data_IF_150606344427
#
_entry.id   IF_150606344427
#
_cell.length_a   1.000
_cell.length_b   1.000
_cell.length_c   1.000
_cell.angle_alpha   90.00
_cell.angle_beta   90.00
_cell.angle_gamma   90.00
#
_symmetry.space_group_name_H-M   'P 1'
#
loop_
_entity.id
_entity.type
_entity.pdbx_description
1 polymer ?
#
# COMPACT_ATOMS: atom_id res chain seq x y z
N UNK A 1 -21.14 -11.09 -32.63
CA UNK A 1 -19.84 -10.46 -32.07
C UNK A 1 -20.01 -11.00 -30.63
N UNK A 2 -18.93 -11.43 -30.83
CA UNK A 2 -18.35 -12.44 -29.37
C UNK A 2 -17.60 -11.70 -28.62
N UNK A 3 -17.89 -11.39 -27.09
CA UNK A 3 -18.01 -10.31 -26.23
C UNK A 3 -16.75 -11.15 -25.87
N UNK A 4 -15.80 -11.35 -25.09
CA UNK A 4 -14.74 -12.14 -24.95
C UNK A 4 -14.46 -11.48 -23.78
N UNK A 5 -15.32 -11.37 -22.78
CA UNK A 5 -15.04 -10.97 -21.19
C UNK A 5 -14.05 -11.70 -20.43
N UNK A 6 -12.93 -11.02 -20.32
CA UNK A 6 -12.23 -11.50 -19.20
C UNK A 6 -11.90 -10.66 -18.28
N UNK A 7 -13.40 -12.01 -17.22
CA UNK A 7 -13.23 -11.29 -16.10
C UNK A 7 -11.84 -11.95 -15.07
N UNK A 8 -11.06 -11.42 -13.84
CA UNK A 8 -10.69 -11.48 -13.57
C UNK A 8 -9.98 -10.30 -12.36
N UNK A 9 -9.24 -11.19 -11.72
CA UNK A 9 -9.09 -10.90 -9.90
C UNK A 9 -7.36 -10.55 -9.89
N UNK A 10 -6.75 -9.72 -9.66
CA UNK A 10 -5.44 -9.65 -9.35
C UNK A 10 -5.43 -9.13 -7.48
N UNK A 11 -4.78 -9.83 -7.12
CA UNK A 11 -5.02 -9.58 -5.43
C UNK A 11 -3.50 -9.42 -5.07
N UNK A 12 -3.29 -8.28 -4.13
CA UNK A 12 -1.67 -8.05 -3.39
C UNK A 12 -2.29 -8.53 -1.94
N UNK A 13 -1.81 -8.98 -1.52
CA UNK A 13 -1.60 -9.63 -0.05
C UNK A 13 -0.42 -8.70 0.39
N UNK A 14 -0.61 -7.97 1.91
CA UNK A 14 0.03 -7.70 2.76
C UNK A 14 0.44 -8.10 3.38
N UNK A 15 1.55 -8.48 4.17
CA UNK A 15 2.07 -9.61 4.71
C UNK A 15 2.68 -8.55 6.34
N UNK A 16 3.96 -8.06 6.24
CA UNK A 16 4.03 -7.69 7.11
C UNK A 16 5.28 -5.85 6.77
N UNK A 17 4.79 -5.15 7.37
CA UNK A 17 5.73 -3.81 7.78
C UNK A 17 6.07 -3.58 8.89
N UNK A 18 7.26 -3.08 9.18
CA UNK A 18 8.47 -2.32 9.99
C UNK A 18 8.84 -1.24 10.18
N UNK A 19 8.62 0.20 10.76
CA UNK A 19 9.67 0.95 10.93
C UNK A 19 9.91 1.58 12.27
N UNK A 20 11.06 0.62 12.92
CA UNK A 20 11.22 0.91 14.57
C UNK A 20 12.00 1.95 14.68
N UNK A 21 12.49 2.92 13.39
CA UNK A 21 12.81 4.02 13.73
C UNK A 21 11.86 5.16 13.73
N UNK A 22 10.63 5.25 13.57
CA UNK A 22 9.50 5.72 13.24
C UNK A 22 10.44 7.39 12.28
N UNK A 23 10.88 6.96 11.43
CA UNK A 23 11.26 7.88 10.39
C UNK A 23 10.71 8.08 8.84
N UNK A 24 10.50 9.10 8.54
CA UNK A 24 10.36 9.25 7.37
C UNK A 24 11.29 8.94 5.68
N UNK A 25 11.13 9.05 4.83
CA UNK A 25 11.90 9.20 3.38
C UNK A 25 12.85 9.79 3.54
N UNK A 26 12.93 11.63 4.33
CA UNK A 26 13.93 12.17 4.53
C UNK A 26 14.87 12.20 5.65
N UNK A 27 15.07 11.15 6.41
CA UNK A 27 15.32 10.69 7.72
C UNK A 27 15.13 11.29 9.07
N UNK A 28 13.62 11.99 8.50
CA UNK A 28 12.71 13.19 9.77
C UNK A 28 12.12 12.43 10.68
N UNK A 29 11.88 12.35 12.11
CA UNK A 29 10.84 11.61 12.83
C UNK A 29 9.22 11.82 12.01
N UNK A 30 8.25 10.48 11.94
CA UNK A 30 7.22 11.11 11.50
C UNK A 30 6.18 11.69 12.36
N UNK A 31 6.78 12.34 13.79
CA UNK A 31 6.15 12.99 14.85
C UNK A 31 6.75 14.55 14.88
N UNK A 32 7.96 14.36 14.16
CA UNK A 32 8.45 15.89 14.55
C UNK A 32 9.01 16.39 15.47
N UNK A 33 9.18 14.66 16.34
CA UNK A 33 9.33 14.97 17.63
C UNK A 33 10.43 14.10 17.90
N UNK A 34 11.89 14.28 18.56
CA UNK A 34 12.74 13.78 19.06
C UNK A 34 13.14 13.49 20.55
N UNK A 35 13.80 12.66 20.99
CA UNK A 35 14.38 12.61 22.44
C UNK A 35 15.92 13.34 22.30
N UNK A 36 16.42 13.09 23.73
CA UNK A 36 17.86 13.78 23.67
C UNK A 36 18.91 13.24 23.18
N UNK A 37 18.79 12.10 23.10
CA UNK A 37 19.34 11.00 21.98
C UNK A 37 19.42 10.83 20.31
N UNK A 38 18.51 11.47 19.85
CA UNK A 38 17.88 11.83 18.41
C UNK A 38 16.77 10.25 18.39
N UNK A 39 16.30 9.67 19.19
CA UNK A 39 15.32 8.75 18.96
C UNK A 39 13.91 9.38 18.36
N UNK A 40 13.25 8.78 18.18
CA UNK A 40 11.85 9.43 17.22
C UNK A 40 10.61 9.17 18.42
N UNK A 41 10.34 10.57 18.80
CA UNK A 41 8.97 10.08 19.83
C UNK A 41 8.22 9.59 19.08
N UNK A 42 6.88 8.37 19.45
CA UNK A 42 5.86 8.02 18.64
C UNK A 42 6.15 7.40 17.57
N UNK A 43 4.74 7.13 16.80
CA UNK A 43 4.97 5.76 15.40
C UNK A 43 4.26 6.82 14.52
N UNK A 44 4.46 6.32 13.63
CA UNK A 44 4.42 6.77 12.32
C UNK A 44 2.54 6.58 12.21
N UNK A 45 2.22 7.51 11.36
CA UNK A 45 0.72 7.05 10.92
C UNK A 45 0.93 6.75 9.11
N UNK A 46 1.14 5.20 9.41
CA UNK A 46 1.18 4.98 8.15
C UNK A 46 -0.11 4.73 7.17
N UNK A 47 -0.01 4.81 5.78
CA UNK A 47 -0.94 3.91 4.67
C UNK A 47 -0.29 3.63 3.41
N UNK A 48 -1.16 3.04 2.79
CA UNK A 48 -0.30 2.14 1.62
C UNK A 48 -1.25 2.44 0.51
N UNK A 49 -0.57 3.06 -0.59
CA UNK A 49 -0.83 3.31 -1.69
C UNK A 49 -0.55 2.34 -2.45
N UNK A 50 -1.30 0.98 -3.64
CA UNK A 50 -1.15 -0.15 -4.52
C UNK A 50 -1.99 0.94 -5.70
N UNK A 51 -0.84 0.80 -6.79
CA UNK A 51 -1.00 1.78 -8.22
C UNK A 51 -0.98 -0.10 -9.11
N UNK A 52 -1.72 -0.05 -9.88
CA UNK A 52 -1.42 -0.94 -10.94
C UNK A 52 -1.50 -1.04 -12.05
N UNK A 53 -1.02 -0.95 -13.27
CA UNK A 53 -0.87 -0.29 -14.50
C UNK A 53 -0.10 -1.21 -15.10
N UNK A 54 -0.28 -0.92 -16.53
CA UNK A 54 0.78 -2.31 -17.68
C UNK A 54 1.49 -2.03 -17.34
N UNK A 55 2.46 -2.68 -18.02
CA UNK A 55 4.47 -2.59 -17.96
C UNK A 55 4.54 -1.44 -19.16
N UNK A 56 5.93 -0.81 -18.44
CA UNK A 56 6.84 0.19 -18.73
C UNK A 56 8.08 -0.37 -19.34
N UNK A 57 8.77 0.19 -20.28
CA UNK A 57 10.45 -0.24 -20.21
C UNK A 57 11.31 0.84 -19.23
N UNK A 58 10.66 1.82 -18.57
CA UNK A 58 11.22 2.98 -18.02
C UNK A 58 9.86 3.15 -17.06
N UNK A 59 9.93 2.88 -15.80
CA UNK A 59 8.43 3.00 -14.91
C UNK A 59 8.80 4.59 -14.48
N UNK A 60 7.38 4.72 -14.79
CA UNK A 60 6.84 6.49 -14.40
C UNK A 60 6.23 6.54 -13.20
N UNK A 61 6.29 7.18 -12.12
CA UNK A 61 5.65 6.92 -10.93
C UNK A 61 4.52 8.43 -10.90
N UNK A 62 4.74 9.13 -11.90
CA UNK A 62 3.64 10.19 -12.60
C UNK A 62 2.50 10.03 -13.11
N UNK A 63 2.35 9.24 -13.81
CA UNK A 63 1.06 8.65 -14.52
C UNK A 63 0.06 7.90 -13.88
N UNK A 64 -1.43 8.31 -14.69
CA UNK A 64 -2.09 7.48 -13.54
C UNK A 64 -2.19 5.75 -13.36
N UNK A 65 -2.89 4.99 -12.74
CA UNK A 65 -2.61 3.64 -12.54
C UNK A 65 -3.79 3.23 -13.81
N UNK A 66 -3.30 2.41 -14.71
CA UNK A 66 -4.51 1.62 -15.68
C UNK A 66 -5.52 0.62 -15.51
N UNK A 67 -4.25 -0.07 -14.38
CA UNK A 67 -5.39 -0.86 -13.98
C UNK A 67 -6.07 -1.01 -12.54
N UNK A 68 -5.75 -0.09 -11.60
CA UNK A 68 -6.71 0.68 -10.97
C UNK A 68 -5.42 1.05 -9.61
N UNK A 69 -6.10 2.22 -9.03
CA UNK A 69 -5.26 2.39 -7.39
C UNK A 69 -5.91 2.63 -6.68
N UNK A 70 -5.80 1.73 -5.30
CA UNK A 70 -5.56 1.73 -3.88
C UNK A 70 -5.48 2.49 -2.93
N UNK A 71 -5.72 3.10 -1.84
CA UNK A 71 -5.32 3.91 -1.02
C UNK A 71 -5.83 2.89 0.44
N UNK A 72 -4.78 2.33 1.17
CA UNK A 72 -5.33 1.82 2.55
C UNK A 72 -6.40 2.78 3.57
N UNK A 73 -6.93 3.07 4.28
CA UNK A 73 -6.64 3.55 5.83
C UNK A 73 -5.43 3.97 6.60
N UNK A 74 -5.50 5.18 7.34
CA UNK A 74 -3.87 5.02 8.12
C UNK A 74 -4.13 3.65 9.26
N UNK A 75 -2.94 3.29 9.59
CA UNK A 75 -2.79 2.62 10.14
C UNK A 75 -1.44 3.02 11.05
N UNK A 76 -1.51 2.48 12.51
CA UNK A 76 -0.74 3.43 13.57
C UNK A 76 0.29 2.37 14.27
N UNK A 77 1.86 2.49 14.04
CA UNK A 77 2.55 1.50 15.00
C UNK A 77 3.71 1.48 14.38
N UNK A 78 5.64 0.74 14.70
CA UNK A 78 6.63 0.67 14.45
C UNK A 78 6.46 -0.59 13.61
N UNK A 79 5.66 -1.53 14.00
CA UNK A 79 4.97 -2.61 13.28
C UNK A 79 3.92 -3.76 13.20
N UNK A 80 3.41 -3.62 11.56
CA UNK A 80 2.02 -3.77 11.43
C UNK A 80 2.27 -5.08 10.71
N UNK A 81 1.43 -5.91 11.32
CA UNK A 81 1.02 -7.61 10.72
C UNK A 81 0.04 -7.84 10.47
N UNK A 82 -0.33 -7.22 8.62
CA UNK A 82 -1.66 -7.02 7.94
C UNK A 82 -2.56 -8.38 8.16
N UNK A 83 -2.24 -9.44 8.26
CA UNK A 83 -2.99 -10.64 8.58
C UNK A 83 -3.35 -10.54 9.76
N UNK A 84 -2.65 -9.94 10.88
CA UNK A 84 -3.87 -9.70 12.15
C UNK A 84 -4.62 -8.92 12.17
N UNK A 85 -4.17 -7.63 11.11
CA UNK A 85 -5.07 -6.24 11.26
C UNK A 85 -6.21 -6.59 10.63
N UNK A 86 -6.35 -7.40 9.61
CA UNK A 86 -7.30 -7.85 8.34
C UNK A 86 -8.91 -8.10 8.98
N UNK A 87 -9.62 -7.33 8.86
CA UNK A 87 -11.14 -7.46 9.55
C UNK A 87 -11.78 -6.88 10.74
N UNK A 88 -10.24 -6.31 11.74
CA UNK A 88 -9.94 -5.65 12.95
C UNK A 88 -10.48 -3.77 13.06
N UNK A 89 -9.73 -3.13 11.46
CA UNK A 89 -9.66 -2.22 11.34
C UNK A 89 -10.83 -1.83 9.97
N UNK A 90 -11.68 -0.74 10.57
CA UNK A 90 -12.69 -0.26 9.43
C UNK A 90 -12.04 0.12 8.52
N UNK A 91 -12.33 -0.18 6.99
CA UNK A 91 -11.83 0.00 5.77
C UNK A 91 -10.95 -0.03 5.16
N UNK A 92 -10.19 -1.17 6.46
CA UNK A 92 -9.49 -1.99 5.41
C UNK A 92 -8.85 -3.22 5.83
N UNK A 93 -9.03 -3.76 3.93
CA UNK A 93 -8.88 -4.95 3.64
C UNK A 93 -8.06 -5.26 3.28
N UNK A 94 -7.74 -7.07 3.00
CA UNK A 94 -6.31 -7.48 3.03
C UNK A 94 -7.19 -8.95 2.67
N UNK A 95 -6.74 -9.47 1.65
CA UNK A 95 -5.95 -8.60 0.21
C UNK A 95 -6.36 -7.58 -0.21
N UNK A 96 -5.64 -7.05 -0.86
CA UNK A 96 -5.88 -5.12 -2.12
C UNK A 96 -6.26 -6.35 -3.15
N UNK A 97 -7.62 -5.49 -3.72
CA UNK A 97 -8.28 -6.56 -4.76
C UNK A 97 -8.49 -5.50 -6.22
N UNK A 98 -7.79 -5.77 -7.16
CA UNK A 98 -7.60 -4.94 -8.51
C UNK A 98 -8.90 -5.81 -9.52
N UNK A 99 -10.19 -5.94 -9.50
CA UNK A 99 -11.26 -6.27 -10.43
C UNK A 99 -11.06 -5.95 -11.77
N UNK A 100 -10.87 -6.82 -13.20
CA UNK A 100 -10.71 -6.26 -14.22
C UNK A 100 -11.61 -7.22 -15.37
N UNK A 101 -11.52 -6.57 -16.17
CA UNK A 101 -12.66 -6.99 -17.10
C UNK A 101 -12.16 -7.28 -18.89
N UNK A 102 -10.78 -7.16 -18.83
CA UNK A 102 -9.86 -7.03 -20.13
C UNK A 102 -9.08 -8.49 -19.83
N UNK A 103 -8.49 -8.77 -21.27
CA UNK A 103 -7.14 -10.27 -21.27
C UNK A 103 -6.28 -9.72 -20.73
N UNK A 104 -5.91 -9.99 -19.57
CA UNK A 104 -4.51 -9.93 -18.53
C UNK A 104 -3.42 -10.04 -19.75
N UNK A 105 -2.70 -9.22 -19.59
CA UNK A 105 -1.45 -8.54 -20.19
C UNK A 105 -0.31 -9.96 -19.64
N UNK A 106 -0.23 -10.68 -20.53
CA UNK A 106 1.25 -11.58 -19.64
C UNK A 106 2.25 -11.28 -20.70
#
# INVERSE_FOLDING_TARGET
MLLVSGLGLFELELRYFQNEKSIDHNEKCCSEKADALGNCIGTCKTRFRACLKHYQATIDTTSPCTFGDVITPVLEGTTLNFTAISGTKEGFANPIRFPFEFGWPL
#
